data_IF_673569353362
#
_entry.id   IF_673569353362
#
_cell.length_a   1.000
_cell.length_b   1.000
_cell.length_c   1.000
_cell.angle_alpha   90.00
_cell.angle_beta   90.00
_cell.angle_gamma   90.00
#
_symmetry.space_group_name_H-M   'P 1'
#
loop_
_entity.id
_entity.type
_entity.pdbx_description
1 polymer ?
#
# COMPACT_ATOMS: atom_id res chain seq x y z
N UNK A 1 6.10 8.60 -9.46
CA UNK A 1 6.51 7.01 -10.77
C UNK A 1 8.00 6.69 -9.98
N UNK A 2 8.05 6.87 -8.67
CA UNK A 2 9.29 6.30 -7.99
C UNK A 2 8.80 5.27 -6.73
N UNK A 3 7.75 4.91 -6.96
CA UNK A 3 6.88 4.21 -5.62
C UNK A 3 8.22 2.43 -6.04
N UNK A 4 9.03 1.67 -4.11
CA UNK A 4 9.59 0.89 -4.86
C UNK A 4 8.51 -0.43 -5.00
N UNK A 5 8.22 -0.75 -5.68
CA UNK A 5 6.91 -1.65 -6.40
C UNK A 5 7.36 -2.93 -6.67
N UNK A 6 8.73 -2.89 -6.30
CA UNK A 6 9.83 -4.66 -6.16
C UNK A 6 10.52 -4.46 -4.77
N UNK A 7 10.08 -5.34 -4.17
CA UNK A 7 11.00 -5.33 -2.82
C UNK A 7 11.83 -6.72 -3.33
N UNK A 8 12.76 -7.25 -3.33
CA UNK A 8 14.00 -8.01 -3.67
C UNK A 8 13.78 -8.77 -2.20
N UNK A 9 13.65 -9.63 -1.23
CA UNK A 9 13.79 -10.23 -0.07
C UNK A 9 14.30 -11.51 -0.43
N UNK A 10 15.72 -11.66 0.30
CA UNK A 10 15.82 -13.16 0.85
C UNK A 10 15.19 -14.11 0.72
N UNK A 11 15.24 -15.44 0.32
CA UNK A 11 14.15 -16.58 1.04
C UNK A 11 14.06 -17.15 2.07
N UNK A 12 14.78 -16.92 2.97
CA UNK A 12 15.01 -17.17 4.43
C UNK A 12 13.88 -16.07 5.57
N UNK A 13 13.74 -14.95 4.64
CA UNK A 13 13.13 -14.14 5.60
C UNK A 13 11.73 -13.81 4.70
N UNK A 14 11.22 -14.13 3.83
CA UNK A 14 10.02 -14.24 2.75
C UNK A 14 8.96 -14.04 3.58
N UNK A 15 8.25 -15.10 4.93
CA UNK A 15 7.37 -15.24 5.46
C UNK A 15 6.89 -14.23 6.73
N UNK A 16 8.29 -13.52 6.73
CA UNK A 16 8.48 -12.79 8.08
C UNK A 16 8.11 -10.94 7.35
N UNK A 17 8.63 -11.04 5.95
CA UNK A 17 8.51 -9.72 4.93
C UNK A 17 7.29 -9.18 4.90
N UNK A 18 6.81 -11.13 4.45
CA UNK A 18 5.06 -10.57 4.19
C UNK A 18 4.18 -10.46 5.17
N UNK A 19 4.25 -11.16 6.60
CA UNK A 19 3.88 -11.06 7.52
C UNK A 19 3.88 -9.22 7.85
N UNK A 20 4.80 -8.67 8.07
CA UNK A 20 5.37 -7.04 8.23
C UNK A 20 4.24 -6.58 7.23
N UNK A 21 4.62 -6.60 5.91
CA UNK A 21 3.67 -5.98 4.74
C UNK A 21 2.07 -6.02 5.27
N UNK A 22 1.68 -7.07 5.46
CA UNK A 22 0.21 -7.07 6.05
C UNK A 22 -0.59 -6.14 7.02
N UNK A 23 0.92 -7.06 8.06
CA UNK A 23 0.13 -5.71 9.16
C UNK A 23 0.25 -4.33 9.29
N UNK A 24 1.42 -4.01 8.09
CA UNK A 24 1.52 -2.27 7.72
C UNK A 24 0.62 -1.92 6.83
N UNK A 25 0.41 -2.71 6.08
CA UNK A 25 -0.49 -2.62 4.91
C UNK A 25 -2.18 -2.20 5.70
N UNK A 26 -2.63 -3.15 6.72
CA UNK A 26 -3.49 -3.10 7.49
C UNK A 26 -4.11 -2.07 8.29
N UNK A 27 -2.76 -0.89 8.59
CA UNK A 27 -2.92 0.47 9.62
C UNK A 27 -3.14 1.63 8.13
N UNK A 28 -3.30 1.10 7.06
CA UNK A 28 -3.77 2.18 5.51
C UNK A 28 -4.84 2.31 6.21
N UNK A 29 -5.47 4.33 6.52
CA UNK A 29 -6.72 4.38 6.33
C UNK A 29 -7.25 5.03 4.93
N UNK A 30 -7.61 3.98 4.30
CA UNK A 30 -8.09 4.73 2.74
C UNK A 30 -9.90 5.77 2.78
N UNK A 31 -9.41 7.32 2.14
CA UNK A 31 -10.91 7.71 2.40
C UNK A 31 -10.71 8.97 1.78
N UNK A 32 -11.31 9.71 2.28
CA UNK A 32 -11.64 11.45 1.43
C UNK A 32 -10.12 12.12 2.22
N UNK A 33 -9.47 12.28 1.17
CA UNK A 33 -8.45 13.19 1.15
C UNK A 33 -8.36 14.68 2.16
N UNK A 34 -9.93 15.12 2.01
CA UNK A 34 -10.12 16.05 2.96
C UNK A 34 -10.33 16.29 4.75
N UNK A 35 -10.31 14.54 4.85
CA UNK A 35 -10.17 13.73 6.33
C UNK A 35 -9.00 13.90 6.81
N UNK A 36 -8.27 14.34 7.63
CA UNK A 36 -7.34 14.37 8.83
C UNK A 36 -6.64 12.95 9.02
N UNK A 37 -7.47 12.25 9.02
CA UNK A 37 -7.52 10.78 9.77
C UNK A 37 -7.08 9.81 8.37
N UNK A 38 -7.06 9.84 6.99
CA UNK A 38 -6.88 9.58 6.00
C UNK A 38 -5.36 9.78 5.75
N UNK A 39 -5.10 8.20 5.72
CA UNK A 39 -3.29 8.19 4.78
C UNK A 39 -3.64 8.01 3.89
N UNK A 40 -4.51 7.23 2.71
CA UNK A 40 -4.18 7.12 1.54
C UNK A 40 -5.72 7.56 0.89
N UNK A 41 -5.27 8.19 0.23
CA UNK A 41 -6.49 8.83 -0.70
C UNK A 41 -6.67 8.41 -2.01
N UNK A 42 -8.41 8.28 -2.91
CA UNK A 42 -8.64 7.62 -4.19
C UNK A 42 -6.99 7.42 -5.58
N UNK A 43 -7.01 6.50 -6.42
CA UNK A 43 -6.62 7.15 -7.50
C UNK A 43 -7.29 7.90 -8.25
N UNK A 44 -6.68 8.92 -8.78
CA UNK A 44 -7.17 10.12 -10.09
C UNK A 44 -8.32 9.98 -10.74
N UNK A 45 -9.19 8.61 -11.04
CA UNK A 45 -10.12 8.50 -12.37
C UNK A 45 -10.51 6.44 -11.98
N UNK A 46 -11.57 6.00 -12.59
CA UNK A 46 -11.97 5.32 -12.60
C UNK A 46 -11.08 4.13 -13.27
N UNK A 47 -10.47 5.05 -14.74
CA UNK A 47 -10.03 4.22 -15.50
C UNK A 47 -8.47 4.10 -14.87
N UNK A 48 -7.81 4.27 -14.30
CA UNK A 48 -6.89 4.27 -13.29
C UNK A 48 -7.09 3.23 -12.20
N UNK A 49 -8.38 3.26 -11.42
CA UNK A 49 -9.02 2.28 -11.12
C UNK A 49 -9.17 0.46 -11.30
N UNK A 50 -9.77 0.85 -13.05
CA UNK A 50 -9.95 -0.54 -13.44
C UNK A 50 -8.75 -0.96 -14.34
N UNK A 51 -7.79 -0.30 -14.15
CA UNK A 51 -6.53 -1.03 -14.86
C UNK A 51 -5.71 -2.09 -13.92
#
# INVERSE_FOLDING_TARGET
>A
CNAPSRMLVPRAQLAEAEAIAAEVSASVVVGDPANEATTMGPVVSELQFNK
#
